data_IF_954348763493
#
_entry.id   IF_954348763493
#
_cell.length_a   1.000
_cell.length_b   1.000
_cell.length_c   1.000
_cell.angle_alpha   90.00
_cell.angle_beta   90.00
_cell.angle_gamma   90.00
#
_symmetry.space_group_name_H-M   'P 1'
#
loop_
_entity.id
_entity.type
_entity.pdbx_description
1 polymer ?
#
# COMPACT_ATOMS: atom_id res chain seq x y z
N UNK A 1 6.50 -4.79 -20.42
CA UNK A 1 5.81 -6.04 -19.64
C UNK A 1 5.47 -7.06 -20.15
N UNK A 2 5.94 -8.12 -20.44
CA UNK A 2 5.82 -9.16 -21.06
C UNK A 2 5.43 -10.38 -20.21
N UNK A 3 4.38 -10.91 -19.43
CA UNK A 3 4.75 -11.83 -18.53
C UNK A 3 4.11 -13.24 -19.05
N UNK A 4 4.57 -14.31 -18.58
CA UNK A 4 4.03 -15.57 -18.92
C UNK A 4 2.34 -15.81 -18.84
N UNK A 5 1.43 -16.62 -19.67
CA UNK A 5 0.45 -17.04 -19.35
C UNK A 5 0.15 -17.48 -17.26
N UNK A 6 -0.77 -17.06 -16.50
CA UNK A 6 -1.22 -17.58 -15.20
C UNK A 6 -0.44 -16.91 -14.22
N UNK A 7 0.63 -15.65 -14.67
CA UNK A 7 1.07 -15.17 -13.85
C UNK A 7 0.85 -14.71 -12.52
N UNK A 8 0.95 -14.81 -11.72
CA UNK A 8 0.66 -13.96 -9.88
C UNK A 8 1.34 -13.02 -10.39
N UNK A 9 1.39 -11.78 -10.35
CA UNK A 9 1.85 -10.19 -10.18
C UNK A 9 1.84 -9.93 -8.95
N UNK A 10 2.86 -9.64 -8.23
CA UNK A 10 2.94 -9.95 -6.77
C UNK A 10 3.65 -8.14 -6.45
N UNK A 11 3.34 -6.94 -6.47
CA UNK A 11 3.73 -5.79 -5.68
C UNK A 11 3.98 -5.35 -4.53
N UNK A 12 5.15 -5.02 -3.90
CA UNK A 12 4.40 -4.11 -2.49
C UNK A 12 3.52 -2.94 -2.57
N UNK A 13 2.67 -2.57 -1.78
CA UNK A 13 1.83 -1.58 -1.50
C UNK A 13 2.00 -0.32 -0.55
N UNK A 14 2.68 0.92 -1.64
CA UNK A 14 2.76 1.99 -0.96
C UNK A 14 1.56 3.00 -1.33
N UNK A 15 0.19 2.87 -1.83
CA UNK A 15 -0.41 3.86 -1.75
C UNK A 15 -1.61 3.13 -2.53
N UNK A 16 -3.00 3.38 -1.67
CA UNK A 16 -4.14 3.35 -2.72
C UNK A 16 -4.20 3.32 -4.19
N UNK A 17 -3.73 3.96 -4.54
CA UNK A 17 -3.70 4.42 -6.12
C UNK A 17 -2.51 3.69 -6.71
N UNK A 18 -1.87 2.85 -6.46
CA UNK A 18 -0.95 1.81 -6.76
C UNK A 18 -0.99 0.98 -8.01
N UNK A 19 -2.57 0.66 -8.00
CA UNK A 19 -3.67 0.04 -8.69
C UNK A 19 -3.57 1.00 -10.24
N UNK A 20 -4.08 1.87 -9.65
CA UNK A 20 -4.44 3.17 -10.99
C UNK A 20 -2.97 3.04 -11.66
N UNK A 21 -1.96 3.32 -10.83
CA UNK A 21 -0.51 3.76 -11.68
C UNK A 21 0.07 1.86 -12.14
N UNK A 22 -0.33 1.05 -11.92
CA UNK A 22 0.23 -0.36 -12.26
C UNK A 22 -0.34 -0.94 -13.43
N UNK A 23 -2.04 -0.52 -13.01
CA UNK A 23 -3.35 -0.77 -13.63
C UNK A 23 -3.12 -0.69 -15.64
N UNK A 24 -3.13 0.35 -15.87
CA UNK A 24 -3.14 0.39 -17.37
C UNK A 24 -1.76 0.03 -17.87
N UNK A 25 -0.76 0.53 -17.03
CA UNK A 25 0.55 -0.24 -17.69
C UNK A 25 0.57 -1.92 -17.67
N UNK A 26 0.20 -3.03 -17.31
CA UNK A 26 -0.04 -3.85 -17.09
C UNK A 26 -1.30 -4.23 -18.12
N UNK A 27 -2.13 -3.65 -18.25
CA UNK A 27 -3.33 -3.85 -19.05
C UNK A 27 -3.02 -3.26 -20.71
N UNK A 28 -2.50 -2.50 -21.02
CA UNK A 28 -1.79 -2.19 -22.29
C UNK A 28 -0.37 -2.97 -22.67
N UNK A 29 0.07 -3.48 -22.12
CA UNK A 29 1.18 -4.38 -22.05
C UNK A 29 0.39 -5.77 -22.82
N UNK A 30 -0.32 -6.45 -22.19
CA UNK A 30 -0.98 -7.74 -22.47
C UNK A 30 -2.24 -7.42 -23.21
N UNK A 31 -2.79 -6.23 -23.81
CA UNK A 31 -3.40 -5.96 -24.70
C UNK A 31 -3.09 -6.85 -26.09
N UNK A 32 -3.87 -7.39 -26.95
CA UNK A 32 -3.56 -7.99 -28.11
C UNK A 32 -3.50 -9.63 -27.71
N UNK A 33 -3.13 -10.11 -26.57
CA UNK A 33 -2.39 -11.37 -26.21
C UNK A 33 -3.96 -12.50 -25.96
N UNK A 34 -4.99 -12.24 -26.70
CA UNK A 34 -6.18 -13.45 -27.12
C UNK A 34 -6.46 -14.14 -25.11
N UNK A 35 -7.29 -14.71 -25.05
CA UNK A 35 -7.90 -15.50 -24.23
C UNK A 35 -6.86 -15.67 -23.64
N UNK A 36 -6.36 -16.04 -22.06
CA UNK A 36 -5.43 -15.81 -21.05
C UNK A 36 -4.25 -14.33 -20.88
N UNK A 37 -4.84 -13.63 -21.30
CA UNK A 37 -3.61 -12.70 -21.55
C UNK A 37 -4.06 -11.24 -20.78
N UNK A 38 -5.37 -11.69 -19.98
CA UNK A 38 -6.49 -10.49 -19.42
C UNK A 38 -5.60 -10.64 -18.19
N UNK A 39 -5.75 -9.51 -17.09
CA UNK A 39 -5.32 -9.37 -16.09
C UNK A 39 -6.26 -8.87 -14.93
N UNK A 40 -6.51 -9.37 -13.91
CA UNK A 40 -7.39 -9.05 -12.94
C UNK A 40 -6.35 -9.07 -11.28
N UNK A 41 -7.43 -7.82 -10.73
CA UNK A 41 -6.79 -7.19 -9.49
C UNK A 41 -7.36 -7.75 -8.53
N UNK A 42 -6.55 -7.73 -7.47
CA UNK A 42 -7.72 -8.33 -5.85
C UNK A 42 -7.24 -6.56 -5.25
N UNK A 43 -8.57 -6.32 -4.77
CA UNK A 43 -8.69 -5.33 -4.74
C UNK A 43 -9.53 -4.96 -2.92
N UNK A 44 -8.72 -3.96 -2.00
CA UNK A 44 -9.98 -3.77 -0.54
C UNK A 44 -11.24 -3.68 -0.83
N UNK A 45 -11.76 -4.55 -0.24
CA UNK A 45 -13.55 -4.37 -0.14
C UNK A 45 -14.36 -3.22 0.19
N UNK A 46 -13.28 -2.47 0.94
CA UNK A 46 -13.60 -1.02 1.33
C UNK A 46 -14.24 0.13 0.03
N UNK A 47 -13.56 -0.30 -1.29
CA UNK A 47 -13.15 0.26 -2.40
C UNK A 47 -14.94 0.14 -2.93
N UNK A 48 -15.51 -0.88 -2.93
CA UNK A 48 -16.68 -1.34 -3.18
C UNK A 48 -17.93 -1.17 -2.59
N UNK A 49 -17.50 -0.13 -1.51
CA UNK A 49 -18.55 0.28 -0.75
C UNK A 49 -18.98 1.51 -0.80
N UNK A 50 -20.24 1.96 -0.66
CA UNK A 50 -20.06 3.55 -0.10
C UNK A 50 -19.69 4.19 0.90
N UNK A 51 -19.15 5.21 0.67
CA UNK A 51 -18.41 6.42 1.51
C UNK A 51 -17.45 6.28 1.47
N UNK A 52 -16.46 5.17 0.36
CA UNK A 52 -15.00 5.22 -0.21
C UNK A 52 -14.48 6.65 -0.37
N UNK A 53 -15.48 6.93 -0.94
CA UNK A 53 -15.24 8.28 -2.44
C UNK A 53 -15.10 9.73 -1.19
N UNK A 54 -16.27 9.37 -0.83
CA UNK A 54 -15.93 10.73 0.26
C UNK A 54 -15.36 10.52 1.51
N UNK A 55 -14.56 9.63 2.29
CA UNK A 55 -13.80 9.08 3.16
C UNK A 55 -12.51 9.11 2.44
N UNK A 56 -12.28 8.67 1.29
CA UNK A 56 -10.72 8.80 0.73
C UNK A 56 -10.48 9.87 0.16
N UNK A 57 -11.20 10.53 -0.30
CA UNK A 57 -10.76 10.59 -2.32
C UNK A 57 -11.50 12.55 -1.90
N UNK A 58 -12.53 12.54 -2.03
CA UNK A 58 -12.61 13.82 -1.96
C UNK A 58 -13.11 14.45 -0.26
N UNK A 59 -11.98 15.12 0.24
CA UNK A 59 -11.98 15.92 1.47
C UNK A 59 -12.47 17.38 1.06
N UNK A 60 -13.64 17.41 1.67
CA UNK A 60 -14.70 18.96 1.75
C UNK A 60 -15.75 19.09 2.67
N UNK A 61 -16.38 20.63 2.65
CA UNK A 61 -17.31 20.55 3.48
C UNK A 61 -18.49 19.37 3.33
N UNK A 62 -18.97 19.36 4.62
CA UNK A 62 -19.85 18.34 4.81
C UNK A 62 -20.85 17.68 4.18
N UNK A 63 -21.66 19.17 3.49
CA UNK A 63 -22.88 19.05 2.11
C UNK A 63 -22.33 18.42 1.09
N UNK A 64 -21.16 18.08 0.51
CA UNK A 64 -20.31 17.54 -0.17
C UNK A 64 -19.89 16.35 0.15
N UNK A 65 -19.51 16.05 1.00
CA UNK A 65 -19.48 14.47 1.49
C UNK A 65 -20.84 13.60 1.62
N UNK A 66 -21.66 14.38 1.95
CA UNK A 66 -23.14 14.28 2.32
C UNK A 66 -23.65 13.55 0.71
N UNK A 67 -23.39 14.46 -0.30
CA UNK A 67 -23.91 14.25 -1.72
C UNK A 67 -22.83 13.36 -2.27
N UNK A 68 -21.33 13.01 -2.11
CA UNK A 68 -21.05 12.03 -2.71
C UNK A 68 -21.26 10.88 -1.67
N UNK A 69 -21.82 10.69 -0.71
CA UNK A 69 -21.61 9.25 0.31
C UNK A 69 -22.13 8.08 -0.28
N UNK A 70 -22.85 8.13 -1.14
CA UNK A 70 -23.63 7.16 -1.62
C UNK A 70 -22.92 6.61 -2.86
N UNK A 71 -21.47 7.63 -3.29
CA UNK A 71 -20.91 7.14 -4.34
C UNK A 71 -20.18 5.52 -3.93
N UNK A 72 -19.61 4.99 -4.83
CA UNK A 72 -18.45 4.35 -5.05
C UNK A 72 -17.77 3.54 -5.98
N UNK A 73 -16.31 3.06 -6.34
CA UNK A 73 -15.90 2.38 -7.16
C UNK A 73 -16.06 1.38 -8.07
N UNK A 74 -17.30 0.54 -7.45
CA UNK A 74 -17.58 -0.87 -7.56
C UNK A 74 -17.61 -0.94 -9.51
N UNK A 75 -18.33 -0.12 -9.83
CA UNK A 75 -18.75 -0.53 -11.46
C UNK A 75 -17.02 -0.13 -12.47
N UNK A 76 -16.72 0.71 -11.51
CA UNK A 76 -15.36 1.39 -12.29
C UNK A 76 -14.18 0.00 -12.09
N UNK A 77 -13.89 -0.70 -10.59
CA UNK A 77 -13.06 -1.53 -10.52
C UNK A 77 -13.48 -2.96 -11.05
N UNK A 78 -14.81 -3.27 -11.32
CA UNK A 78 -15.95 -4.03 -12.04
C UNK A 78 -15.35 -4.41 -13.38
N UNK A 79 -15.50 -3.14 -13.91
CA UNK A 79 -14.79 -3.01 -15.22
C UNK A 79 -13.61 -3.18 -15.94
N UNK A 80 -12.69 -3.18 -14.58
CA UNK A 80 -10.99 -3.69 -14.75
C UNK A 80 -10.88 -5.09 -14.22
N UNK A 81 -11.86 -5.65 -13.80
CA UNK A 81 -11.60 -7.02 -13.18
C UNK A 81 -10.70 -6.72 -11.60
N UNK A 82 -11.22 -6.19 -11.10
CA UNK A 82 -10.95 -6.04 -9.68
C UNK A 82 -11.81 -6.91 -8.73
N UNK A 83 -11.42 -7.55 -8.52
CA UNK A 83 -12.10 -8.38 -7.09
C UNK A 83 -12.01 -8.08 -5.98
N UNK A 84 -13.26 -7.87 -4.42
CA UNK A 84 -13.05 -7.72 -3.33
C UNK A 84 -12.18 -8.28 -2.55
N UNK A 85 -11.54 -8.63 -1.89
CA UNK A 85 -10.84 -9.32 -0.68
C UNK A 85 -11.79 -8.22 0.40
N UNK A 86 -12.44 -8.84 1.53
CA UNK A 86 -12.18 -8.49 2.75
C UNK A 86 -11.50 -8.76 3.91
N UNK A 87 -11.68 -8.29 5.00
CA UNK A 87 -10.84 -8.59 6.40
C UNK A 87 -11.92 -8.72 7.43
N UNK A 88 -11.42 -9.29 8.63
CA UNK A 88 -12.19 -9.19 9.60
C UNK A 88 -11.26 -8.31 10.96
N UNK A 89 -10.58 -7.12 10.46
CA UNK A 89 -9.75 -6.74 11.27
C UNK A 89 -10.46 -5.43 11.69
N UNK A 90 -10.26 -4.34 12.31
CA UNK A 90 -10.63 -3.17 12.93
C UNK A 90 -11.13 -2.36 11.54
N UNK A 91 -12.50 -1.90 11.54
CA UNK A 91 -12.99 -1.54 10.81
C UNK A 91 -13.88 -0.40 11.49
N UNK A 92 -14.04 0.51 10.42
CA UNK A 92 -15.59 1.43 10.28
C UNK A 92 -16.40 0.38 11.11
N UNK A 93 -17.11 1.10 12.31
CA UNK A 93 -18.06 0.63 12.74
C UNK A 93 -19.55 0.15 11.78
N UNK A 94 -19.59 1.42 10.53
CA UNK A 94 -20.16 1.09 10.10
C UNK A 94 -20.39 0.00 8.98
N UNK A 95 -19.10 -0.81 8.65
CA UNK A 95 -18.90 -1.83 7.81
C UNK A 95 -19.05 -3.11 8.45
N UNK A 96 -18.83 -3.07 10.13
CA UNK A 96 -19.46 -4.07 11.06
C UNK A 96 -21.14 -4.32 10.71
N UNK A 97 -21.45 -2.95 11.31
CA UNK A 97 -23.35 -3.00 10.97
C UNK A 97 -23.92 -3.60 10.05
N UNK A 98 -23.02 -3.19 8.55
CA UNK A 98 -23.60 -3.80 7.30
C UNK A 98 -23.53 -5.02 7.45
N UNK A 99 -22.10 -5.45 7.24
CA UNK A 99 -22.00 -6.96 7.56
C UNK A 99 -22.87 -7.71 8.28
N UNK A 100 -23.18 -7.49 9.54
CA UNK A 100 -24.54 -7.90 10.43
C UNK A 100 -25.82 -8.25 9.57
N UNK A 101 -25.78 -7.04 8.86
CA UNK A 101 -27.82 -6.78 7.76
C UNK A 101 -27.44 -7.36 6.79
N UNK A 102 -26.26 -7.69 6.48
CA UNK A 102 -26.50 -8.86 5.43
C UNK A 102 -26.69 -9.97 5.28
N UNK A 103 -25.62 -10.16 6.68
CA UNK A 103 -25.70 -12.05 6.97
C UNK A 103 -26.59 -12.62 7.76
N UNK A 104 -27.27 -11.25 8.81
CA UNK A 104 -28.67 -11.55 9.73
C UNK A 104 -29.40 -11.44 10.10
N UNK A 105 -29.63 -10.04 8.92
CA UNK A 105 -31.04 -9.23 8.73
C UNK A 105 -30.86 -7.98 9.43
N UNK A 106 -32.05 -7.70 9.92
CA UNK A 106 -32.32 -5.80 10.16
C UNK A 106 -32.65 -5.88 11.21
N UNK A 107 -31.55 -6.38 12.10
CA UNK A 107 -32.07 -6.69 13.52
C UNK A 107 -31.90 -5.89 14.43
N UNK A 108 -32.23 -5.64 15.78
CA UNK A 108 -32.09 -4.06 16.87
C UNK A 108 -30.47 -3.93 17.09
N UNK A 109 -30.40 -2.76 16.91
CA UNK A 109 -28.85 -2.70 17.45
C UNK A 109 -28.01 -3.35 18.72
N UNK A 110 -29.22 -3.03 19.53
CA UNK A 110 -28.38 -3.53 20.64
C UNK A 110 -28.29 -5.03 20.53
N UNK A 111 -28.75 -6.09 19.92
CA UNK A 111 -28.81 -6.99 19.77
C UNK A 111 -27.36 -7.27 18.63
N UNK A 112 -27.32 -6.75 18.15
CA UNK A 112 -25.73 -6.86 17.63
C UNK A 112 -24.15 -6.53 18.21
N UNK A 113 -24.64 -5.49 18.92
CA UNK A 113 -23.51 -5.03 19.75
C UNK A 113 -23.47 -5.65 21.50
N UNK A 114 -22.24 -6.14 21.46
CA UNK A 114 -21.40 -6.48 22.76
C UNK A 114 -21.38 -5.48 23.51
N UNK A 115 -21.56 -3.77 23.64
CA UNK A 115 -21.50 -2.88 24.62
C UNK A 115 -23.02 -2.31 24.47
N UNK A 116 -23.24 -1.13 25.53
CA UNK A 116 -24.15 -0.19 25.83
C UNK A 116 -24.27 -0.04 24.05
N UNK A 117 -25.58 0.33 23.87
CA UNK A 117 -25.38 1.52 22.78
C UNK A 117 -25.17 2.51 22.47
N UNK A 118 -25.31 3.17 23.42
CA UNK A 118 -25.06 4.93 23.71
C UNK A 118 -23.59 4.97 23.83
N UNK A 119 -22.95 3.82 24.57
CA UNK A 119 -21.08 4.06 24.19
C UNK A 119 -20.98 4.01 22.78
N UNK A 120 -21.33 3.22 21.89
CA UNK A 120 -20.98 2.48 20.82
C UNK A 120 -21.47 3.81 19.89
N UNK A 121 -22.69 4.01 19.80
CA UNK A 121 -23.46 5.25 19.29
C UNK A 121 -24.07 5.86 20.08
N UNK A 122 -23.55 7.17 20.31
CA UNK A 122 -24.73 7.66 21.21
C UNK A 122 -25.63 8.30 20.43
N UNK A 123 -26.89 8.49 20.93
CA UNK A 123 -28.08 8.71 20.34
C UNK A 123 -28.85 8.23 19.93
N UNK A 124 -28.60 7.13 19.53
CA UNK A 124 -28.94 6.01 18.81
C UNK A 124 -30.21 5.22 20.21
N UNK A 125 -31.45 4.77 19.25
CA UNK A 125 -31.94 3.89 20.11
C UNK A 125 -31.97 2.67 20.12
N UNK A 126 -31.71 2.09 21.16
CA UNK A 126 -31.30 0.41 21.36
C UNK A 126 -32.22 -0.46 20.57
N UNK A 127 -33.42 -0.37 20.51
CA UNK A 127 -34.19 -0.59 19.66
C UNK A 127 -34.46 -0.42 18.19
N UNK A 128 -33.85 0.49 17.83
CA UNK A 128 -34.18 0.86 16.11
C UNK A 128 -32.92 -0.45 15.38
N UNK A 129 -33.92 -0.50 14.66
CA UNK A 129 -33.00 -1.50 13.38
C UNK A 129 -31.98 -0.74 12.73
N UNK A 130 -30.78 -1.60 12.59
CA UNK A 130 -29.76 -1.46 12.06
C UNK A 130 -29.63 -1.02 10.67
N UNK A 131 -30.57 -1.13 10.07
CA UNK A 131 -30.66 0.32 8.57
C UNK A 131 -30.83 1.49 8.78
N UNK A 132 -31.55 1.64 9.94
CA UNK A 132 -31.94 3.00 10.31
C UNK A 132 -30.73 4.00 11.28
N UNK A 133 -30.02 3.01 11.79
CA UNK A 133 -28.90 3.47 12.62
C UNK A 133 -27.83 3.51 11.82
N UNK A 134 -27.69 3.33 10.09
CA UNK A 134 -26.53 3.20 8.92
C UNK A 134 -26.91 4.81 8.36
N UNK A 135 -27.89 5.44 9.00
CA UNK A 135 -28.16 6.81 8.44
C UNK A 135 -27.30 7.85 8.62
N UNK A 136 -27.32 9.06 7.98
CA UNK A 136 -25.80 10.12 7.95
C UNK A 136 -26.42 10.59 9.14
N UNK A 137 -27.35 10.54 9.95
CA UNK A 137 -27.24 11.26 11.30
C UNK A 137 -26.28 10.59 12.17
N UNK A 138 -26.06 9.26 12.39
CA UNK A 138 -24.67 8.76 12.93
C UNK A 138 -23.26 8.67 13.09
N UNK A 139 -23.18 9.26 11.78
CA UNK A 139 -22.10 9.56 10.68
C UNK A 139 -20.87 9.27 11.49
N UNK A 140 -20.65 10.17 12.59
CA UNK A 140 -19.00 10.36 13.62
C UNK A 140 -19.54 9.08 14.41
N UNK A 141 -20.25 8.72 14.67
CA UNK A 141 -19.61 7.28 15.46
C UNK A 141 -19.94 5.54 14.47
N UNK A 142 -20.11 5.97 13.69
CA UNK A 142 -20.36 5.40 12.36
C UNK A 142 -18.70 5.07 11.70
N UNK A 143 -18.08 6.23 11.67
CA UNK A 143 -17.10 6.23 11.09
C UNK A 143 -15.46 6.16 11.93
N UNK A 144 -16.37 6.12 12.92
CA UNK A 144 -14.96 5.19 14.02
C UNK A 144 -14.71 4.19 13.92
N UNK A 145 -13.85 3.86 14.11
CA UNK A 145 -13.13 2.35 13.99
C UNK A 145 -12.72 1.77 15.20
N UNK A 146 -13.47 0.33 14.97
CA UNK A 146 -13.85 -0.94 16.22
C UNK A 146 -13.06 -1.98 16.14
N UNK A 147 -12.87 -2.52 17.12
CA UNK A 147 -12.42 -4.54 16.80
C UNK A 147 -13.49 -4.99 16.54
N UNK A 148 -13.31 -5.93 15.96
CA UNK A 148 -14.44 -7.27 15.87
C UNK A 148 -15.24 -7.34 17.09
N UNK A 149 -14.48 -7.37 18.10
CA UNK A 149 -15.09 -7.46 19.88
C UNK A 149 -16.44 -6.79 19.76
N UNK A 150 -16.44 -5.57 19.13
CA UNK A 150 -18.09 -4.28 19.28
C UNK A 150 -18.77 -5.43 19.01
N UNK A 151 -18.67 -6.30 18.55
CA UNK A 151 -20.44 -7.21 17.81
C UNK A 151 -21.01 -7.97 19.29
N UNK A 152 -21.63 -8.62 18.97
CA UNK A 152 -22.02 -9.61 20.13
C UNK A 152 -21.25 -10.77 19.89
N UNK A 153 -21.02 -11.92 20.64
CA UNK A 153 -20.44 -13.52 20.65
C UNK A 153 -21.34 -14.22 19.32
N UNK A 154 -22.52 -14.08 19.10
CA UNK A 154 -22.95 -15.14 18.56
C UNK A 154 -22.97 -14.13 16.88
N UNK A 155 -23.53 -13.00 16.71
CA UNK A 155 -23.08 -12.74 15.84
C UNK A 155 -21.70 -12.62 15.34
N UNK A 156 -20.80 -12.76 16.21
CA UNK A 156 -18.89 -12.86 15.57
C UNK A 156 -18.80 -13.89 15.22
N UNK A 157 -19.42 -15.23 15.51
CA UNK A 157 -19.55 -16.29 15.48
C UNK A 157 -19.74 -16.94 13.77
N UNK A 158 -20.84 -16.34 13.65
CA UNK A 158 -21.80 -16.26 12.13
C UNK A 158 -21.12 -15.28 11.00
N UNK A 159 -20.87 -14.12 11.60
CA UNK A 159 -19.74 -13.40 10.59
C UNK A 159 -18.51 -14.44 10.48
N UNK A 160 -18.16 -14.48 11.13
CA UNK A 160 -16.90 -15.61 10.74
C UNK A 160 -16.24 -16.39 10.12
N UNK A 161 -17.92 -17.50 10.25
CA UNK A 161 -17.93 -18.44 9.60
C UNK A 161 -18.29 -18.27 8.09
N UNK A 162 -19.17 -17.31 7.87
CA UNK A 162 -19.22 -16.50 6.30
C UNK A 162 -17.79 -15.98 5.91
N UNK A 163 -17.71 -15.33 6.65
CA UNK A 163 -16.21 -14.52 5.98
C UNK A 163 -15.09 -15.77 5.55
N UNK A 164 -15.20 -16.78 6.41
CA UNK A 164 -13.93 -17.97 6.11
C UNK A 164 -14.45 -18.27 4.92
N UNK A 165 -15.80 -18.91 4.52
CA UNK A 165 -16.61 -19.20 3.06
C UNK A 165 -16.17 -18.34 2.14
N UNK A 166 -16.32 -17.41 1.81
CA UNK A 166 -16.17 -15.91 1.13
C UNK A 166 -15.12 -15.83 0.68
N UNK A 167 -13.60 -15.97 1.81
CA UNK A 167 -12.25 -15.78 1.58
C UNK A 167 -11.96 -16.88 0.40
N UNK A 168 -12.24 -18.15 0.91
CA UNK A 168 -11.78 -19.58 0.80
C UNK A 168 -12.55 -19.72 -0.84
N UNK A 169 -13.53 -19.07 -1.21
CA UNK A 169 -14.26 -19.17 -2.75
C UNK A 169 -13.31 -17.72 -3.14
N UNK A 170 -13.22 -16.83 -2.71
CA UNK A 170 -12.40 -15.68 -3.30
C UNK A 170 -10.98 -16.41 -4.03
N UNK A 171 -10.34 -17.18 -2.92
CA UNK A 171 -9.21 -17.56 -3.04
C UNK A 171 -9.56 -18.65 -4.38
N UNK A 172 -9.98 -19.92 -4.27
CA UNK A 172 -10.60 -20.20 -5.16
C UNK A 172 -10.57 -19.98 -6.77
N UNK A 173 -11.11 -18.87 -6.91
CA UNK A 173 -11.54 -18.37 -7.85
C UNK A 173 -10.50 -17.46 -7.97
N UNK A 174 -9.62 -16.80 -7.74
CA UNK A 174 -8.15 -16.09 -7.58
C UNK A 174 -7.08 -17.70 -8.39
N UNK A 175 -6.83 -18.89 -8.40
CA UNK A 175 -6.28 -19.61 -8.30
C UNK A 175 -6.95 -20.09 -9.85
N UNK A 176 -8.11 -20.10 -10.12
CA UNK A 176 -9.18 -20.69 -11.52
C UNK A 176 -8.70 -19.52 -12.75
N UNK A 177 -8.68 -18.22 -12.35
CA UNK A 177 -8.00 -17.11 -13.17
C UNK A 177 -6.31 -17.56 -13.85
N UNK A 178 -5.67 -18.17 -12.50
CA UNK A 178 -4.19 -18.03 -13.41
C UNK A 178 -4.47 -19.50 -13.84
N UNK A 179 -5.02 -20.55 -13.77
CA UNK A 179 -5.19 -21.87 -14.17
C UNK A 179 -5.98 -21.56 -15.56
N UNK A 180 -6.98 -20.33 -16.08
CA UNK A 180 -7.21 -19.73 -16.96
C UNK A 180 -6.12 -19.24 -18.24
N UNK A 181 -4.90 -19.08 -17.45
CA UNK A 181 -3.97 -18.38 -18.31
C UNK A 181 -4.00 -16.93 -18.45
N UNK A 182 -5.06 -16.28 -17.37
CA UNK A 182 -5.08 -15.27 -17.16
C UNK A 182 -4.01 -14.35 -15.89
N UNK A 183 -3.62 -13.20 -15.98
CA UNK A 183 -2.73 -12.88 -15.12
C UNK A 183 -3.51 -12.50 -13.85
N UNK A 184 -3.39 -12.33 -12.36
CA UNK A 184 -3.41 -11.64 -11.40
C UNK A 184 -2.51 -11.12 -10.45
N UNK A 185 -2.74 -9.79 -10.49
CA UNK A 185 -2.58 -8.73 -9.32
C UNK A 185 -2.74 -8.65 -7.85
N UNK A 186 -1.58 -8.83 -7.18
CA UNK A 186 -2.62 -8.68 -5.32
C UNK A 186 -0.98 -8.10 -5.19
N UNK A 187 -1.56 -7.36 -3.90
CA UNK A 187 -0.19 -6.52 -2.99
C UNK A 187 -0.53 -7.66 -1.57
N UNK A 188 0.82 -8.82 -1.50
CA UNK A 188 0.45 -9.73 -0.89
C UNK A 188 0.49 -8.70 0.85
N UNK A 189 0.82 -7.76 1.19
CA UNK A 189 0.74 -7.00 2.78
C UNK A 189 -0.66 -7.45 3.02
N UNK A 190 -1.50 -6.98 2.30
CA UNK A 190 -3.04 -7.28 2.59
C UNK A 190 -3.52 -5.94 3.14
N UNK A 191 -2.10 -4.93 3.01
CA UNK A 191 -2.71 -3.01 3.22
C UNK A 191 -1.11 -2.02 2.66
N UNK A 192 -1.91 -1.02 3.65
CA UNK A 192 -0.36 -0.25 3.11
C UNK A 192 0.39 -0.52 4.42
N UNK A 193 1.31 -0.06 3.69
CA UNK A 193 2.70 0.04 5.05
C UNK A 193 2.69 1.33 5.22
N UNK A 194 3.21 1.47 6.42
CA UNK A 194 3.36 3.11 7.40
C UNK A 194 4.36 3.22 7.86
N UNK A 195 5.34 2.40 7.72
CA UNK A 195 6.85 2.71 8.56
C UNK A 195 7.78 2.71 7.38
N UNK A 196 7.67 2.24 6.07
CA UNK A 196 9.11 1.90 5.43
C UNK A 196 9.20 0.59 5.08
N UNK A 197 8.65 -0.56 5.71
CA UNK A 197 9.24 -1.72 5.35
C UNK A 197 8.06 -2.82 5.11
N UNK A 198 9.01 -3.33 4.49
CA UNK A 198 7.32 -4.85 4.00
C UNK A 198 7.00 -5.34 5.05
N UNK A 199 5.88 -5.51 4.98
CA UNK A 199 5.44 -6.26 5.79
C UNK A 199 4.99 -7.74 6.07
N UNK A 200 4.96 -8.59 6.47
CA UNK A 200 4.47 -10.01 6.34
C UNK A 200 3.39 -10.07 6.05
N UNK A 201 3.91 -10.96 4.43
CA UNK A 201 2.82 -11.71 3.64
C UNK A 201 1.91 -12.37 3.80
N UNK A 202 0.39 -11.74 3.58
CA UNK A 202 -0.71 -12.56 4.37
C UNK A 202 -0.93 -14.22 3.60
N UNK A 203 -1.50 -15.02 4.74
CA UNK A 203 -1.70 -16.27 4.01
C UNK A 203 -2.93 -16.50 2.60
N UNK A 204 -3.62 -15.57 2.18
CA UNK A 204 -3.93 -15.75 1.20
C UNK A 204 -3.20 -15.96 -0.55
N UNK A 205 -1.58 -15.04 -0.51
CA UNK A 205 -0.88 -15.28 -1.51
C UNK A 205 -0.53 -17.21 -1.35
N UNK A 206 0.19 -17.37 -0.52
CA UNK A 206 0.14 -19.15 -0.27
C UNK A 206 -0.56 -20.17 -0.59
N UNK A 207 -1.87 -19.83 -0.36
CA UNK A 207 -3.25 -20.77 -0.46
C UNK A 207 -3.62 -20.42 -2.27
N UNK A 208 -3.62 -19.12 -2.80
CA UNK A 208 -3.30 -19.04 -4.16
C UNK A 208 -2.45 -20.08 -4.89
N UNK A 209 -1.42 -19.87 -4.30
CA UNK A 209 -0.53 -20.28 -5.35
C UNK A 209 -0.33 -21.82 -4.89
N UNK A 210 -0.57 -22.04 -3.85
CA UNK A 210 -1.05 -23.87 -3.77
C UNK A 210 -2.28 -24.57 -4.44
N UNK A 211 -2.95 -23.30 -4.57
CA UNK A 211 -4.03 -23.98 -5.50
C UNK A 211 -4.20 -24.21 -6.89
N UNK A 212 -3.55 -23.17 -7.70
CA UNK A 212 -3.80 -22.92 -8.76
C UNK A 212 -2.13 -24.28 -9.47
N UNK A 213 -2.43 -24.80 -10.14
CA UNK A 213 -2.40 -25.99 -11.45
C UNK A 213 -0.55 -25.87 -11.18
N UNK A 214 0.11 -24.53 -11.81
CA UNK A 214 1.36 -24.09 -12.50
C UNK A 214 1.39 -22.93 -12.13
N UNK A 215 1.62 -22.62 -11.02
CA UNK A 215 1.09 -20.60 -10.66
C UNK A 215 3.03 -20.33 -10.82
N UNK A 216 2.91 -18.91 -11.85
CA UNK A 216 4.56 -18.36 -11.96
C UNK A 216 4.13 -17.19 -10.98
N UNK A 217 5.04 -16.42 -10.21
CA UNK A 217 5.34 -15.50 -9.19
C UNK A 217 6.36 -14.07 -9.83
N UNK A 218 5.82 -13.18 -10.39
CA UNK A 218 6.31 -11.83 -11.24
C UNK A 218 6.20 -10.38 -9.78
N UNK A 219 7.29 -10.80 -9.16
CA UNK A 219 7.81 -9.76 -8.40
C UNK A 219 7.92 -8.43 -9.09
N UNK A 220 7.47 -7.30 -8.40
CA UNK A 220 7.24 -5.94 -9.00
C UNK A 220 7.49 -4.80 -7.34
N UNK A 221 8.40 -4.03 -8.04
CA UNK A 221 8.16 -3.12 -7.15
C UNK A 221 7.92 -1.56 -7.46
N UNK A 222 7.56 -0.73 -6.43
CA UNK A 222 6.92 0.50 -6.89
C UNK A 222 7.88 1.46 -5.83
N UNK A 223 8.65 2.36 -5.89
CA UNK A 223 9.18 3.29 -5.47
C UNK A 223 9.11 4.58 -5.82
N UNK A 224 8.48 5.30 -4.42
CA UNK A 224 8.23 6.59 -4.64
C UNK A 224 9.33 7.60 -4.25
N UNK A 225 9.05 8.68 -5.07
CA UNK A 225 10.04 9.77 -4.42
C UNK A 225 8.92 10.81 -3.95
N UNK A 226 8.46 10.34 -3.14
CA UNK A 226 6.95 11.24 -2.59
C UNK A 226 7.52 12.93 -1.72
N UNK A 227 8.55 12.87 -1.08
CA UNK A 227 9.05 14.74 -0.31
C UNK A 227 9.17 15.26 -1.64
N UNK A 228 8.07 15.93 -1.88
CA UNK A 228 8.19 16.72 -3.22
C UNK A 228 7.11 17.43 -3.27
N UNK A 229 6.86 18.92 -3.80
CA UNK A 229 5.71 19.83 -4.29
C UNK A 229 5.52 19.52 -5.45
N UNK A 230 4.39 19.26 -5.96
CA UNK A 230 4.14 19.23 -7.24
C UNK A 230 3.73 17.16 -7.70
N UNK A 231 4.49 17.11 -9.06
CA UNK A 231 4.64 15.69 -9.56
C UNK A 231 5.48 15.03 -8.47
N UNK A 232 5.23 13.71 -8.12
CA UNK A 232 6.02 12.75 -7.47
C UNK A 232 6.46 11.61 -8.40
N UNK A 233 7.99 11.56 -8.76
CA UNK A 233 8.03 10.67 -9.31
C UNK A 233 8.09 9.25 -8.74
N UNK A 234 7.59 8.45 -10.17
CA UNK A 234 7.56 7.37 -9.46
C UNK A 234 8.24 5.88 -10.10
N UNK A 235 8.87 4.86 -9.30
CA UNK A 235 10.01 3.97 -10.21
C UNK A 235 8.86 2.56 -9.98
N UNK A 236 8.69 2.27 -11.44
CA UNK A 236 8.16 0.57 -11.41
C UNK A 236 9.15 -0.39 -12.07
N UNK A 237 9.69 -1.28 -11.31
CA UNK A 237 10.63 -2.11 -11.27
C UNK A 237 9.86 -3.49 -11.67
N UNK A 238 10.27 -4.15 -12.54
CA UNK A 238 9.63 -6.26 -12.99
C UNK A 238 10.64 -6.50 -12.42
N UNK A 239 10.82 -7.58 -11.78
CA UNK A 239 11.79 -8.43 -11.62
C UNK A 239 11.72 -9.83 -12.25
N UNK A 240 12.66 -10.95 -12.56
CA UNK A 240 12.12 -12.31 -13.44
C UNK A 240 11.26 -13.28 -12.53
N UNK A 241 10.62 -13.96 -13.77
CA UNK A 241 9.48 -14.71 -13.26
C UNK A 241 9.73 -16.09 -12.37
N UNK A 242 9.52 -16.37 -11.30
CA UNK A 242 9.77 -17.66 -9.97
C UNK A 242 9.09 -18.49 -10.86
N UNK A 243 9.32 -19.48 -11.21
CA UNK A 243 8.58 -20.64 -11.96
C UNK A 243 9.03 -21.86 -11.08
N UNK A 244 7.94 -22.80 -11.10
CA UNK A 244 8.06 -24.24 -9.84
C UNK A 244 8.27 -23.18 -8.32
N UNK A 245 7.34 -22.19 -8.10
CA UNK A 245 7.03 -22.26 -6.88
C UNK A 245 6.30 -23.19 -5.78
N UNK A 246 5.70 -23.91 -6.82
CA UNK A 246 4.48 -24.70 -6.02
C UNK A 246 4.89 -26.20 -5.19
N UNK A 247 4.37 -25.97 -4.13
CA UNK A 247 5.39 -26.71 -3.47
C UNK A 247 6.26 -26.47 -2.32
N UNK A 248 6.99 -25.06 -2.54
CA UNK A 248 7.94 -24.54 -1.73
C UNK A 248 7.44 -23.87 -0.12
N UNK A 249 8.29 -24.42 0.91
CA UNK A 249 8.00 -24.31 2.16
C UNK A 249 7.08 -22.86 2.37
N UNK A 250 6.43 -22.40 2.98
CA UNK A 250 5.73 -20.79 3.16
C UNK A 250 6.61 -19.94 3.17
N UNK A 251 7.59 -20.57 4.74
CA UNK A 251 8.74 -19.43 4.73
C UNK A 251 9.79 -19.20 3.21
N UNK A 252 10.17 -20.14 3.03
CA UNK A 252 11.18 -20.02 2.00
C UNK A 252 10.24 -19.17 0.55
N UNK A 253 8.82 -19.38 0.34
CA UNK A 253 8.60 -18.08 -0.50
C UNK A 253 8.29 -17.19 -0.54
N UNK A 254 7.85 -17.12 1.03
CA UNK A 254 7.38 -15.77 1.55
C UNK A 254 8.78 -14.95 1.35
N UNK A 255 10.13 -15.16 2.06
CA UNK A 255 11.19 -15.00 1.97
C UNK A 255 12.14 -14.27 0.71
N UNK A 256 12.34 -15.22 -0.40
CA UNK A 256 12.32 -15.19 -1.66
C UNK A 256 11.59 -13.81 -2.46
N UNK A 257 9.84 -14.28 -2.17
CA UNK A 257 8.96 -12.68 -3.44
C UNK A 257 9.37 -11.09 -1.95
N UNK A 258 9.92 -11.46 -0.90
CA UNK A 258 10.35 -10.13 -0.09
C UNK A 258 11.13 -9.45 -0.28
N UNK A 259 12.77 -10.20 -0.33
CA UNK A 259 13.45 -10.33 -0.28
C UNK A 259 13.56 -9.32 -2.39
N UNK A 260 13.29 -10.36 -3.07
CA UNK A 260 12.87 -9.84 -4.82
C UNK A 260 12.47 -8.53 -4.86
N UNK A 261 11.33 -8.36 -3.90
CA UNK A 261 10.71 -6.94 -4.04
C UNK A 261 11.49 -5.99 -3.54
N UNK A 262 11.81 -6.26 -2.90
CA UNK A 262 12.99 -5.40 -1.97
C UNK A 262 14.54 -4.73 -2.75
N UNK A 263 14.79 -5.79 -3.26
CA UNK A 263 15.72 -5.58 -3.81
C UNK A 263 16.10 -5.20 -5.52
N UNK A 264 15.05 -4.58 -5.86
CA UNK A 264 14.58 -4.12 -6.66
C UNK A 264 13.90 -2.54 -6.57
N UNK A 265 14.79 -2.67 -5.62
CA UNK A 265 14.00 -0.84 -5.05
C UNK A 265 14.69 0.34 -5.46
N UNK A 266 14.42 1.63 -5.85
CA UNK A 266 15.73 2.33 -6.31
C UNK A 266 15.33 3.30 -5.48
N UNK A 267 16.50 3.64 -5.67
CA UNK A 267 17.33 4.76 -3.67
C UNK A 267 17.03 6.26 -4.62
N UNK A 268 15.70 6.65 -3.94
CA UNK A 268 15.06 8.18 -4.52
C UNK A 268 15.70 9.18 -3.67
N UNK A 269 15.68 10.43 -4.31
CA UNK A 269 16.10 11.83 -3.25
C UNK A 269 15.51 11.87 -1.97
N UNK A 270 14.60 10.73 -1.58
CA UNK A 270 13.52 11.48 -1.00
C UNK A 270 14.39 10.46 0.61
N UNK A 271 14.87 9.38 0.45
CA UNK A 271 15.09 8.57 0.95
C UNK A 271 16.45 9.04 1.42
N UNK A 272 17.22 9.35 0.94
CA UNK A 272 18.47 9.79 0.67
C UNK A 272 18.73 11.41 1.76
N UNK A 273 17.56 12.19 1.33
CA UNK A 273 17.56 13.52 2.16
C UNK A 273 16.68 12.92 3.91
N UNK A 274 15.72 11.38 3.36
CA UNK A 274 15.53 11.57 5.35
C UNK A 274 16.36 10.57 6.21
N UNK A 275 17.15 9.98 5.33
CA UNK A 275 18.64 9.65 5.98
C UNK A 275 20.04 10.17 6.06
N UNK A 276 20.59 11.30 5.56
CA UNK A 276 21.03 12.38 5.90
C UNK A 276 20.26 13.31 6.76
N UNK A 277 19.32 13.86 6.53
CA UNK A 277 18.83 14.59 8.06
C UNK A 277 18.80 13.67 9.42
N UNK A 278 18.79 12.56 8.91
CA UNK A 278 19.10 11.66 10.75
C UNK A 278 19.87 11.54 10.98
N UNK A 279 21.14 11.65 10.26
CA UNK A 279 22.78 11.17 10.31
C UNK A 279 23.48 12.68 11.39
N UNK A 280 23.00 14.11 9.97
CA UNK A 280 23.12 15.11 10.39
C UNK A 280 22.46 15.96 11.73
N UNK A 281 21.54 15.94 11.80
CA UNK A 281 20.54 16.92 12.82
C UNK A 281 21.42 16.62 14.41
N UNK A 282 21.70 17.71 14.83
CA UNK A 282 21.93 17.99 15.80
C UNK A 282 21.30 17.22 16.82
N UNK A 283 20.96 17.40 18.58
CA UNK A 283 20.37 17.38 19.56
C UNK A 283 18.90 17.88 19.44
N UNK A 284 19.57 19.64 18.76
CA UNK A 284 18.27 20.54 18.79
C UNK A 284 17.16 20.40 17.47
N UNK A 285 18.06 19.35 16.21
CA UNK A 285 17.24 20.00 15.19
C UNK A 285 17.55 20.26 14.10
N UNK A 286 18.99 20.87 14.38
CA UNK A 286 19.59 21.50 13.12
C UNK A 286 20.49 21.08 12.56
N UNK A 287 19.91 21.37 10.52
CA UNK A 287 20.85 20.60 10.27
C UNK A 287 21.90 22.20 9.09
N UNK A 288 22.95 22.44 8.80
CA UNK A 288 23.44 22.73 7.24
C UNK A 288 22.68 22.35 6.45
N UNK A 289 22.16 23.03 5.51
CA UNK A 289 21.40 22.30 4.42
C UNK A 289 22.33 22.51 3.27
N UNK A 290 23.95 23.16 3.28
CA UNK A 290 24.55 22.53 2.42
C UNK A 290 25.16 21.42 2.74
N UNK A 291 25.33 21.34 3.98
CA UNK A 291 25.90 19.59 4.26
C UNK A 291 25.00 18.60 3.87
N UNK A 292 23.75 18.61 4.09
CA UNK A 292 22.83 17.79 3.84
C UNK A 292 22.62 17.52 2.05
N UNK A 293 22.87 18.69 0.89
CA UNK A 293 22.83 18.48 0.10
C UNK A 293 24.11 17.65 -0.67
N UNK A 294 25.22 18.34 -0.21
CA UNK A 294 26.57 17.19 -0.27
C UNK A 294 26.59 15.70 0.05
N UNK A 295 25.70 15.42 1.30
CA UNK A 295 25.49 14.23 1.92
C UNK A 295 24.70 13.41 0.75
N UNK A 296 23.48 13.85 0.41
CA UNK A 296 22.52 13.24 -0.72
C UNK A 296 23.57 12.56 -1.96
N UNK A 297 23.90 13.20 -2.13
CA UNK A 297 25.13 12.99 -3.79
C UNK A 297 25.60 12.29 -3.10
N UNK A 298 27.08 12.41 -2.01
CA UNK A 298 27.74 11.38 -1.40
C UNK A 298 27.06 10.15 -1.41
N UNK A 299 26.28 10.13 -0.30
CA UNK A 299 25.81 8.84 -0.45
C UNK A 299 24.90 8.30 -1.94
N UNK A 300 24.21 9.01 -2.20
CA UNK A 300 23.61 8.75 -3.55
C UNK A 300 25.11 7.37 -4.73
N UNK A 301 26.01 8.43 -4.83
CA UNK A 301 26.88 7.87 -5.44
C UNK A 301 27.36 6.66 -5.08
N UNK A 302 27.83 7.09 -3.73
CA UNK A 302 28.54 5.34 -2.55
C UNK A 302 27.69 4.15 -3.16
N UNK A 303 26.26 4.69 -2.69
CA UNK A 303 25.48 3.31 -3.08
C UNK A 303 25.18 3.40 -4.68
N UNK A 304 25.46 4.23 -5.72
CA UNK A 304 25.47 3.54 -6.97
C UNK A 304 26.68 2.31 -7.05
N UNK A 305 27.74 3.18 -6.33
CA UNK A 305 29.00 2.02 -6.70
C UNK A 305 28.83 0.97 -5.86
N UNK A 306 28.32 0.56 -4.95
CA UNK A 306 28.02 -0.50 -4.57
C UNK A 306 26.51 -1.46 -5.32
N UNK A 307 25.86 -1.28 -6.23
CA UNK A 307 25.45 -1.41 -7.33
C UNK A 307 23.77 -1.39 -6.74
N UNK A 308 23.74 -0.64 -5.89
CA UNK A 308 22.11 -0.05 -6.40
C UNK A 308 21.89 0.62 -7.02
N UNK A 309 20.76 0.29 -7.33
CA UNK A 309 19.91 1.22 -8.41
C UNK A 309 19.61 2.76 -7.47
N UNK A 310 20.15 3.43 -8.50
CA UNK A 310 19.95 4.85 -8.03
C UNK A 310 19.63 5.78 -8.79
N UNK A 311 17.84 6.83 -8.33
CA UNK A 311 17.45 7.43 -9.64
C UNK A 311 18.75 8.36 -10.33
N UNK A 312 18.72 8.04 -11.79
CA UNK A 312 19.52 8.74 -12.47
C UNK A 312 20.02 10.17 -12.49
N UNK A 313 18.30 11.32 -12.24
CA UNK A 313 18.68 12.41 -12.30
C UNK A 313 18.94 12.53 -10.99
N UNK A 314 19.54 11.83 -10.31
CA UNK A 314 19.85 12.61 -8.84
C UNK A 314 21.06 13.19 -9.21
N UNK A 315 22.22 13.24 -10.09
CA UNK A 315 23.40 13.81 -10.52
C UNK A 315 23.04 14.73 -11.71
N UNK A 316 22.14 14.77 -11.81
CA UNK A 316 21.73 16.50 -12.88
C UNK A 316 21.88 17.34 -11.87
N UNK A 317 22.57 18.26 -12.18
CA UNK A 317 22.67 19.38 -11.04
C UNK A 317 21.27 20.03 -11.27
N UNK A 318 20.61 20.57 -12.59
CA UNK A 318 19.36 21.16 -12.91
C UNK A 318 18.31 20.51 -12.12
N UNK A 319 18.24 19.23 -12.03
CA UNK A 319 17.46 18.53 -11.25
C UNK A 319 17.29 18.71 -10.43
N UNK A 320 19.05 18.26 -9.46
CA UNK A 320 18.91 18.11 -7.96
C UNK A 320 18.40 19.80 -7.42
N UNK A 321 18.61 20.72 -8.28
CA UNK A 321 18.32 22.16 -7.96
C UNK A 321 16.99 22.13 -7.37
N UNK A 322 16.10 21.65 -8.81
CA UNK A 322 14.77 21.91 -8.67
C UNK A 322 14.16 20.94 -7.60
N UNK A 323 14.52 19.94 -7.88
CA UNK A 323 13.86 18.63 -6.81
C UNK A 323 14.47 19.69 -4.80
N UNK A 324 15.38 19.46 -4.90
CA UNK A 324 16.03 20.64 -3.69
C UNK A 324 14.91 21.10 -3.08
N UNK A 325 14.67 22.02 -3.77
CA UNK A 325 13.28 23.57 -3.91
C UNK A 325 12.27 22.33 -3.15
N UNK A 326 12.13 21.73 -4.41
CA UNK A 326 10.38 20.90 -3.93
C UNK A 326 10.33 20.52 -2.27
N UNK A 327 11.62 19.71 -2.39
CA UNK A 327 11.76 18.91 -0.75
C UNK A 327 11.55 20.15 0.00
N UNK A 328 11.80 21.55 -0.32
CA UNK A 328 12.00 22.83 1.22
C UNK A 328 10.44 22.91 0.98
N UNK A 329 9.73 22.78 -0.09
CA UNK A 329 8.87 23.19 -0.13
C UNK A 329 7.51 22.57 0.51
N UNK A 330 7.74 21.24 0.21
CA UNK A 330 7.18 20.11 0.74
C UNK A 330 6.88 20.39 2.23
N UNK A 331 8.47 20.60 2.94
CA UNK A 331 8.36 20.01 4.64
C UNK A 331 8.14 21.52 5.20
N UNK A 332 8.06 22.50 4.33
CA UNK A 332 7.64 24.11 4.86
C UNK A 332 5.80 24.07 4.70
N UNK A 333 5.00 23.13 3.77
CA UNK A 333 3.65 23.47 3.84
C UNK A 333 3.54 21.84 5.02
N UNK A 334 3.68 21.11 5.36
CA UNK A 334 4.06 19.99 6.07
C UNK A 334 4.44 20.74 7.36
N UNK A 335 4.63 21.83 8.05
CA UNK A 335 5.34 21.99 8.57
C UNK A 335 6.16 20.94 9.77
N UNK A 336 7.20 20.62 8.94
CA UNK A 336 8.00 19.71 9.07
C UNK A 336 9.77 20.07 9.67
N UNK A 337 10.02 21.25 9.37
CA UNK A 337 11.23 22.09 9.63
C UNK A 337 10.52 23.47 9.30
N UNK A 338 11.49 24.46 9.49
CA UNK A 338 12.11 26.09 9.07
C UNK A 338 13.17 25.97 8.63
N UNK A 339 13.39 26.62 7.77
CA UNK A 339 15.13 27.27 7.48
C UNK A 339 14.85 28.62 7.62
N UNK A 340 16.34 29.37 8.68
CA UNK A 340 17.22 30.55 9.14
C UNK A 340 17.90 30.28 8.44
N UNK A 341 18.43 31.08 7.40
CA UNK A 341 19.35 31.14 6.55
C UNK A 341 19.87 29.89 5.93
N UNK A 342 21.51 29.54 6.41
CA UNK A 342 21.77 28.30 5.71
C UNK A 342 21.01 27.18 6.65
N UNK A 343 20.41 27.25 7.46
CA UNK A 343 19.84 26.16 8.72
C UNK A 343 18.27 26.05 8.38
N UNK A 344 18.49 24.73 8.31
CA UNK A 344 17.20 23.58 8.68
C UNK A 344 16.93 23.57 10.08
N UNK A 345 15.84 23.78 10.50
CA UNK A 345 15.47 23.89 12.24
C UNK A 345 14.09 22.99 11.74
N UNK A 346 13.78 22.46 12.79
CA UNK A 346 12.69 21.40 13.29
C UNK A 346 12.81 21.22 14.48
N UNK A 347 12.32 20.27 15.05
CA UNK A 347 12.08 19.17 16.36
C UNK A 347 12.06 17.79 15.75
N UNK A 348 13.19 17.15 16.07
CA UNK A 348 14.66 16.36 16.36
C UNK A 348 13.21 14.86 16.51
N UNK A 349 12.78 15.43 17.29
CA UNK A 349 11.61 14.06 17.53
C UNK A 349 10.43 13.84 17.60
N UNK A 350 9.63 14.94 16.72
CA UNK A 350 9.17 15.14 15.41
C UNK A 350 9.25 15.18 14.22
N UNK A 351 10.35 15.54 14.06
CA UNK A 351 10.54 14.66 12.12
C UNK A 351 11.46 13.33 11.90
N UNK A 352 11.47 12.86 13.19
CA UNK A 352 11.79 11.26 13.45
C UNK A 352 10.57 10.20 14.31
N UNK A 353 9.38 10.90 14.93
CA UNK A 353 8.68 9.94 15.11
C UNK A 353 8.18 8.98 14.36
N UNK A 354 7.68 7.89 14.82
CA UNK A 354 6.99 7.17 13.93
C UNK A 354 6.34 7.21 13.20
N UNK A 355 5.99 6.76 11.83
CA UNK A 355 5.05 7.39 11.15
C UNK A 355 5.16 8.92 10.63
N UNK A 356 6.39 9.40 10.73
CA UNK A 356 6.40 10.73 10.21
C UNK A 356 7.34 10.34 8.48
N UNK A 357 7.22 11.18 8.21
CA UNK A 357 7.39 11.06 6.63
C UNK A 357 9.34 10.81 6.44
N UNK A 358 10.08 11.25 6.78
CA UNK A 358 11.61 11.14 7.34
C UNK A 358 11.38 9.32 7.69
N UNK A 359 11.00 8.82 8.83
CA UNK A 359 11.50 7.69 9.27
C UNK A 359 10.86 6.81 8.40
N UNK A 360 9.42 7.20 7.50
CA UNK A 360 9.62 6.20 6.26
C UNK A 360 10.00 6.10 5.27
N UNK A 361 10.81 7.39 4.91
CA UNK A 361 11.61 7.12 3.69
C UNK A 361 12.93 6.52 4.02
N UNK A 362 13.70 6.83 5.48
CA UNK A 362 15.12 6.71 5.92
C UNK A 362 14.91 5.02 6.22
N UNK A 363 13.52 4.31 6.51
CA UNK A 363 13.44 2.90 6.84
C UNK A 363 13.69 1.85 5.27
N UNK A 364 13.12 2.93 4.50
CA UNK A 364 13.05 2.11 3.23
C UNK A 364 14.35 2.21 2.57
N UNK A 365 15.09 2.87 2.66
CA UNK A 365 16.24 2.67 2.00
C UNK A 365 17.27 2.17 3.51
N UNK A 366 17.08 1.77 4.18
CA UNK A 366 17.47 0.82 5.29
C UNK A 366 17.51 -0.64 4.77
N UNK A 367 15.98 -0.80 4.60
CA UNK A 367 15.64 -1.85 3.73
C UNK A 367 16.11 -2.54 2.54
N UNK A 368 16.46 -1.44 1.69
CA UNK A 368 17.05 -1.87 0.78
C UNK A 368 18.37 -1.92 0.63
N UNK A 369 19.49 -1.17 1.37
CA UNK A 369 20.82 -1.07 1.67
C UNK A 369 21.05 -2.41 2.12
N UNK A 370 20.28 -3.43 2.92
CA UNK A 370 20.01 -4.55 3.37
C UNK A 370 20.69 -5.62 2.67
N UNK A 371 20.81 -5.56 1.14
CA UNK A 371 20.67 -7.05 0.23
C UNK A 371 22.13 -6.28 -0.40
N UNK A 372 22.93 -5.16 -0.21
CA UNK A 372 24.31 -4.97 -0.49
C UNK A 372 24.82 -4.12 0.42
N UNK A 373 25.48 -5.51 1.11
CA UNK A 373 26.87 -5.22 1.96
C UNK A 373 27.89 -4.23 1.77
N UNK A 374 27.62 -3.33 2.60
CA UNK A 374 28.93 -2.43 1.85
C UNK A 374 30.29 -3.14 1.69
N UNK A 375 31.24 -3.44 0.76
CA UNK A 375 32.57 -3.85 0.70
C UNK A 375 32.65 -5.43 0.53
N UNK A 376 31.76 -6.07 -0.27
CA UNK A 376 31.34 -7.08 -1.38
C UNK A 376 31.30 -6.64 -2.37
N UNK A 377 32.59 -6.44 -2.91
CA UNK A 377 32.82 -6.56 -4.69
C UNK A 377 32.20 -8.00 -5.50
N UNK A 378 31.21 -7.99 -5.80
CA UNK A 378 30.89 -8.83 -6.83
C UNK A 378 29.18 -9.15 -6.90
N UNK A 379 28.31 -8.19 -7.97
CA UNK A 379 27.25 -8.37 -7.76
C UNK A 379 26.94 -9.72 -8.78
N UNK A 380 26.40 -10.92 -8.04
CA UNK A 380 25.74 -11.74 -8.29
C UNK A 380 24.52 -11.45 -9.23
N UNK A 381 23.75 -11.04 -10.20
CA UNK A 381 22.76 -10.68 -10.80
C UNK A 381 22.70 -10.20 -12.53
N UNK A 382 22.91 -10.58 -13.63
CA UNK A 382 22.79 -9.67 -14.59
C UNK A 382 22.07 -8.68 -14.93
N UNK A 383 22.23 -7.24 -14.98
CA UNK A 383 22.09 -6.62 -15.07
C UNK A 383 21.40 -6.32 -16.48
N UNK A 384 19.89 -6.60 -17.09
CA UNK A 384 19.35 -6.40 -18.40
C UNK A 384 19.06 -5.27 -18.35
N UNK A 385 19.95 -4.13 -19.09
CA UNK A 385 19.87 -2.63 -19.18
C UNK A 385 18.87 -2.81 -20.94
N UNK A 386 17.61 -2.46 -20.61
CA UNK A 386 16.49 -2.23 -21.21
C UNK A 386 16.00 -1.08 -20.96
N UNK A 387 16.21 0.02 -21.04
CA UNK A 387 16.32 1.28 -21.30
C UNK A 387 16.63 2.21 -22.71
N UNK A 388 15.87 1.77 -23.73
CA UNK A 388 15.87 2.78 -24.71
C UNK A 388 14.47 2.04 -26.11
N UNK A 389 13.73 2.31 -26.04
CA UNK A 389 13.01 1.77 -27.25
C UNK A 389 11.34 2.32 -26.83
#
# INVERSE_FOLDING_TARGET
>A
FTNSPGTLIVANHKTDFDIVLLGPTIFWSNRGRGPGGRVAFVAAERMFLPGYVSDYILHGPRWLERLVYPANLSAVLKAIRAYPIGYLRSRKLKAHLRAVLETVGDIPVQDALARPVEEVIPGAPPHAPISRVLRYRYHAALDQEWGFSVLAPEIRKELRSRHVREVSESLRRFAAILDAGDSLYLAPEGGLETDGRFAEAKAGLFRIIATARAPIVLPVNLTYDFMATGRIKVFLTIGEELHGVKGWPRARLEQEIIDEISRMGTVTFSQLAAAGMRRLADPDGIIHAGKLRGEILRKGMELSRDGLRVDPDLFDPDWFSRRWRRFLAYARRRRLFGLIGAWIVGDRDAMFAPGSPFTYAANELAELARFYPVGTGTPTGRVVDRARA
#
